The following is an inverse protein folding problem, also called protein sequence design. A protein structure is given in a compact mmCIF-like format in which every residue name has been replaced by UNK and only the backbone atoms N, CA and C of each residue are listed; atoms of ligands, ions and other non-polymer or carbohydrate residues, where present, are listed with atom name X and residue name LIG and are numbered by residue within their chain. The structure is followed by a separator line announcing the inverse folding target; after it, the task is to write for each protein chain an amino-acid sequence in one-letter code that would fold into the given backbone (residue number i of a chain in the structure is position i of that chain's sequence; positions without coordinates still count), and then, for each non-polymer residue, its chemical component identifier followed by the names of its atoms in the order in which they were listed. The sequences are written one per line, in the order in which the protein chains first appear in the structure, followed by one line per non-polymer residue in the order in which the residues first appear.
data_IF_468974842230
#
_entry.id   IF_468974842230
#
_cell.length_a   1.000
_cell.length_b   1.000
_cell.length_c   1.000
_cell.angle_alpha   90.00
_cell.angle_beta   90.00
_cell.angle_gamma   90.00
#
_symmetry.space_group_name_H-M   'P 1'
#
loop_
_entity.id
_entity.type
_entity.pdbx_description
1 polymer ?
#
# COMPACT_ATOMS: atom_id res chain seq x y z
N UNK A 1 32.60 -26.73 3.36
CA UNK A 1 31.00 -26.32 3.99
C UNK A 1 30.44 -25.55 5.42
N UNK A 2 30.12 -24.20 4.35
CA UNK A 2 29.28 -23.67 5.89
C UNK A 2 27.98 -23.67 6.40
N UNK A 3 27.38 -23.99 7.68
CA UNK A 3 26.38 -23.98 7.88
C UNK A 3 25.63 -22.64 7.99
N UNK A 4 24.80 -21.67 7.17
CA UNK A 4 23.85 -20.40 7.62
C UNK A 4 22.69 -21.06 8.22
N UNK A 5 22.38 -20.99 9.39
CA UNK A 5 21.45 -20.98 10.46
C UNK A 5 20.79 -19.92 10.81
N UNK A 6 19.56 -19.67 10.15
CA UNK A 6 18.98 -18.53 10.68
C UNK A 6 18.30 -18.73 12.67
N UNK A 7 17.99 -17.80 12.68
CA UNK A 7 17.94 -17.61 14.46
C UNK A 7 16.76 -16.75 14.60
N UNK A 8 15.98 -17.00 15.81
CA UNK A 8 15.11 -15.74 16.15
C UNK A 8 16.13 -15.43 17.41
N UNK A 9 15.23 -14.39 18.30
CA UNK A 9 16.11 -13.81 19.49
C UNK A 9 15.99 -14.95 20.93
N UNK A 10 15.54 -15.96 21.00
CA UNK A 10 15.59 -17.02 21.48
C UNK A 10 16.60 -18.12 21.09
N UNK A 11 17.32 -17.49 19.80
CA UNK A 11 19.04 -18.89 20.05
C UNK A 11 19.93 -18.85 20.97
N UNK A 12 21.09 -19.61 21.30
CA UNK A 12 20.66 -20.86 20.50
C UNK A 12 19.78 -21.70 20.97
N UNK A 13 19.34 -21.32 22.33
CA UNK A 13 18.10 -22.67 23.08
C UNK A 13 16.70 -22.88 22.25
N UNK A 14 16.41 -22.35 21.27
CA UNK A 14 15.11 -22.17 20.11
C UNK A 14 15.42 -23.35 19.15
N UNK A 15 16.70 -23.46 18.91
CA UNK A 15 16.93 -24.06 17.47
C UNK A 15 16.84 -25.10 17.60
N UNK A 16 16.58 -26.10 16.35
CA UNK A 16 16.22 -27.60 16.74
C UNK A 16 17.45 -28.18 17.28
N UNK A 17 17.30 -29.55 17.47
CA UNK A 17 18.79 -30.22 18.03
C UNK A 17 19.54 -30.43 16.90
N UNK A 18 19.00 -30.74 15.50
CA UNK A 18 19.83 -30.65 14.26
C UNK A 18 21.46 -29.63 14.17
N UNK A 19 20.29 -28.39 14.28
CA UNK A 19 21.14 -27.39 14.17
C UNK A 19 22.06 -26.65 15.25
N UNK A 20 21.87 -27.16 17.02
CA UNK A 20 22.21 -27.36 18.12
C UNK A 20 23.61 -27.97 17.68
N UNK A 21 23.70 -28.92 17.22
CA UNK A 21 24.96 -30.01 17.14
C UNK A 21 25.84 -29.39 15.96
N UNK A 22 25.36 -29.16 14.51
CA UNK A 22 26.03 -28.17 13.70
C UNK A 22 26.96 -27.02 14.34
N UNK A 23 26.05 -26.37 15.27
CA UNK A 23 26.84 -25.08 16.21
C UNK A 23 28.01 -25.54 17.11
N UNK A 24 27.76 -26.92 18.04
CA UNK A 24 29.06 -27.76 18.69
C UNK A 24 29.81 -27.96 18.06
N UNK A 25 29.54 -28.73 16.63
CA UNK A 25 30.76 -29.43 16.07
C UNK A 25 31.53 -28.23 15.17
N UNK A 26 31.35 -26.80 15.02
CA UNK A 26 31.67 -25.96 14.01
C UNK A 26 33.15 -25.98 15.16
N UNK A 27 34.03 -25.47 14.28
CA UNK A 27 35.25 -25.14 15.15
C UNK A 27 35.12 -23.37 15.06
N UNK A 28 34.59 -22.88 14.52
CA UNK A 28 34.21 -21.11 14.07
C UNK A 28 32.55 -20.92 14.29
N UNK A 29 32.31 -20.09 14.75
CA UNK A 29 31.14 -19.35 14.96
C UNK A 29 30.81 -18.17 14.61
N UNK A 30 30.31 -17.91 13.43
CA UNK A 30 29.95 -16.06 13.26
C UNK A 30 28.55 -15.46 13.47
N UNK A 31 28.64 -14.74 14.45
CA UNK A 31 27.47 -14.28 14.86
C UNK A 31 26.90 -12.74 15.73
N UNK A 32 26.10 -12.24 15.48
CA UNK A 32 25.71 -11.35 15.99
C UNK A 32 26.44 -11.09 17.07
N UNK A 33 27.34 -10.16 17.71
CA UNK A 33 27.71 -9.60 19.42
C UNK A 33 26.06 -10.43 20.24
N UNK A 34 25.19 -9.61 20.00
CA UNK A 34 23.85 -9.57 20.67
C UNK A 34 23.69 -11.32 21.13
N UNK A 35 24.22 -12.11 20.22
CA UNK A 35 23.83 -13.77 20.40
C UNK A 35 25.06 -14.34 21.33
N UNK A 36 26.65 -13.57 21.06
CA UNK A 36 27.72 -14.20 22.04
C UNK A 36 27.49 -14.73 23.35
N UNK A 37 27.63 -13.97 24.24
CA UNK A 37 27.39 -14.17 25.33
C UNK A 37 26.36 -15.23 25.95
N UNK A 38 25.25 -15.41 25.08
CA UNK A 38 24.20 -16.86 25.17
C UNK A 38 25.05 -17.62 24.86
N UNK A 39 25.69 -17.78 23.47
CA UNK A 39 26.33 -18.74 22.55
C UNK A 39 27.69 -19.49 23.55
N UNK A 40 28.07 -18.48 24.21
CA UNK A 40 29.27 -18.62 25.52
C UNK A 40 28.94 -19.58 26.87
N UNK A 41 27.66 -19.14 26.67
CA UNK A 41 26.92 -20.09 28.31
C UNK A 41 26.80 -21.19 27.81
N UNK A 42 26.09 -20.93 26.86
CA UNK A 42 25.22 -22.19 26.33
C UNK A 42 26.27 -23.64 25.81
N UNK A 43 27.56 -23.22 25.44
CA UNK A 43 28.38 -24.15 24.22
C UNK A 43 29.67 -25.04 25.86
N UNK A 44 29.29 -23.95 26.72
CA UNK A 44 30.42 -24.86 28.01
C UNK A 44 31.73 -24.96 27.53
N UNK A 45 32.39 -23.90 26.39
CA UNK A 45 33.88 -24.43 25.66
C UNK A 45 34.02 -23.23 24.97
N UNK A 46 35.19 -23.08 24.97
CA UNK A 46 35.74 -21.72 24.22
C UNK A 46 35.52 -21.66 22.25
N UNK A 47 34.82 -21.21 22.09
CA UNK A 47 34.97 -21.34 20.39
C UNK A 47 35.60 -19.71 19.69
N UNK A 48 36.24 -19.50 18.60
CA UNK A 48 36.80 -18.94 17.88
C UNK A 48 35.06 -17.94 17.27
N UNK A 49 34.74 -17.05 18.11
CA UNK A 49 33.60 -16.37 17.28
C UNK A 49 34.31 -14.90 16.43
N UNK A 50 33.28 -15.21 15.28
CA UNK A 50 33.73 -13.87 14.02
C UNK A 50 32.65 -12.76 14.43
N UNK A 51 32.52 -11.72 14.15
CA UNK A 51 31.57 -11.05 14.58
C UNK A 51 31.15 -10.86 13.49
N UNK A 52 29.36 -10.73 13.10
CA UNK A 52 28.37 -10.83 11.90
C UNK A 52 27.67 -9.21 12.27
N UNK A 53 28.07 -8.38 13.08
CA UNK A 53 27.01 -7.33 12.97
C UNK A 53 27.47 -6.73 11.82
N UNK A 54 28.46 -6.44 11.14
CA UNK A 54 28.79 -6.06 9.95
C UNK A 54 28.97 -7.27 8.47
N UNK A 55 28.12 -6.86 7.71
CA UNK A 55 28.27 -7.90 7.07
C UNK A 55 29.63 -7.94 5.95
N UNK A 56 30.21 -7.14 5.45
CA UNK A 56 30.74 -6.49 4.53
C UNK A 56 32.39 -7.33 5.83
N UNK A 57 32.51 -6.62 6.69
CA UNK A 57 33.54 -7.42 7.12
C UNK A 57 33.15 -9.14 7.53
N UNK A 58 32.54 -9.48 8.04
CA UNK A 58 32.41 -10.89 7.71
C UNK A 58 32.38 -11.75 6.70
N UNK A 59 32.25 -10.76 5.58
CA UNK A 59 32.77 -11.88 4.13
C UNK A 59 34.04 -11.56 4.00
N UNK A 60 34.64 -10.78 4.59
CA UNK A 60 36.23 -10.51 4.61
C UNK A 60 36.79 -11.56 5.07
N UNK A 61 36.24 -11.79 6.45
CA UNK A 61 36.53 -12.85 7.44
C UNK A 61 36.75 -14.05 6.64
N UNK A 62 35.69 -14.27 6.16
CA UNK A 62 35.14 -16.05 5.76
C UNK A 62 36.19 -15.86 4.61
N UNK A 63 36.31 -15.21 3.62
CA UNK A 63 37.22 -15.31 2.62
C UNK A 63 38.40 -16.15 3.45
N UNK A 64 39.32 -15.64 4.36
CA UNK A 64 40.42 -15.80 4.82
C UNK A 64 40.45 -17.31 5.88
N UNK A 65 38.96 -17.71 6.70
CA UNK A 65 38.99 -18.93 6.73
C UNK A 65 39.09 -20.25 6.71
N UNK A 66 39.89 -20.85 6.78
CA UNK A 66 40.51 -22.11 6.33
C UNK A 66 38.97 -23.24 6.05
N UNK A 67 39.15 -23.19 4.61
CA UNK A 67 37.99 -23.64 3.61
C UNK A 67 37.35 -24.83 4.23
N UNK A 68 38.09 -25.66 4.82
CA UNK A 68 38.27 -27.33 5.38
C UNK A 68 37.20 -27.73 6.57
N UNK A 69 37.95 -26.61 7.49
CA UNK A 69 37.11 -26.41 9.16
C UNK A 69 35.63 -26.18 8.94
N UNK A 70 34.91 -27.07 9.73
CA UNK A 70 33.60 -26.82 9.62
C UNK A 70 32.99 -25.37 10.23
N UNK A 71 32.19 -24.35 9.97
CA UNK A 71 31.76 -23.23 10.48
C UNK A 71 30.30 -22.84 10.32
N UNK A 72 29.74 -22.72 10.84
CA UNK A 72 28.69 -21.94 11.22
C UNK A 72 28.22 -20.30 11.34
N UNK A 73 27.16 -19.76 10.31
CA UNK A 73 27.28 -18.34 10.55
C UNK A 73 25.43 -18.51 10.87
N UNK A 74 25.48 -17.73 12.13
CA UNK A 74 23.95 -17.62 12.72
C UNK A 74 23.90 -15.75 11.58
N UNK A 75 22.34 -16.33 11.41
CA UNK A 75 21.52 -15.11 10.87
C UNK A 75 20.51 -14.79 11.48
N UNK A 76 20.04 -13.73 11.85
CA UNK A 76 18.61 -12.94 12.25
C UNK A 76 17.39 -13.08 11.41
N UNK A 77 16.79 -14.19 11.74
CA UNK A 77 15.41 -14.71 11.18
C UNK A 77 15.77 -16.00 10.10
N UNK A 78 15.45 -15.46 8.87
CA UNK A 78 15.29 -16.55 7.52
C UNK A 78 16.76 -16.02 6.76
N UNK A 79 17.84 -16.65 6.96
CA UNK A 79 19.16 -16.30 5.88
C UNK A 79 18.97 -15.95 5.03
N UNK A 80 17.81 -16.44 3.74
CA UNK A 80 17.22 -15.58 2.40
C UNK A 80 16.55 -15.07 2.08
N UNK A 81 15.85 -14.49 3.35
CA UNK A 81 14.96 -13.21 3.33
C UNK A 81 15.40 -12.13 3.82
N UNK A 82 15.28 -11.12 3.20
CA UNK A 82 16.01 -9.80 3.52
C UNK A 82 17.32 -9.90 4.58
N UNK A 83 18.16 -11.26 4.04
CA UNK A 83 19.36 -11.60 4.99
C UNK A 83 20.38 -11.97 4.23
N UNK A 84 21.80 -12.12 5.02
CA UNK A 84 23.09 -12.44 4.76
C UNK A 84 23.00 -13.36 3.80
N UNK A 85 22.34 -13.99 3.75
CA UNK A 85 22.62 -15.52 2.66
C UNK A 85 22.74 -14.58 0.92
N UNK A 86 22.04 -13.89 0.52
CA UNK A 86 22.30 -13.39 -0.68
C UNK A 86 23.69 -12.80 -0.64
N UNK A 87 24.34 -12.37 0.23
CA UNK A 87 25.71 -11.66 0.15
C UNK A 87 26.87 -12.56 0.10
N UNK A 88 26.33 -13.42 1.00
CA UNK A 88 27.42 -14.84 0.78
C UNK A 88 27.24 -15.91 0.09
N UNK A 89 25.92 -16.07 -0.81
CA UNK A 89 26.21 -16.65 -1.89
C UNK A 89 26.91 -16.01 -2.65
N UNK A 90 26.73 -14.80 -3.19
CA UNK A 90 26.96 -13.70 -4.08
C UNK A 90 28.95 -14.11 -4.18
N UNK A 91 29.20 -14.07 -2.73
CA UNK A 91 31.03 -13.75 -2.54
C UNK A 91 31.87 -14.95 -2.27
N UNK A 92 30.97 -16.28 -1.70
CA UNK A 92 31.24 -16.86 -1.16
C UNK A 92 31.31 -18.45 -2.21
N UNK A 93 29.71 -18.36 -2.89
CA UNK A 93 29.34 -19.53 -4.31
C UNK A 93 28.87 -20.71 -3.41
N UNK A 94 27.58 -20.81 -3.97
CA UNK A 94 26.59 -21.16 -3.49
C UNK A 94 26.85 -22.67 -3.08
N UNK A 95 27.63 -23.52 -4.01
CA UNK A 95 28.47 -24.72 -3.61
C UNK A 95 28.62 -24.36 -2.10
N UNK A 96 29.50 -24.02 -1.75
CA UNK A 96 30.21 -23.39 -0.17
C UNK A 96 29.46 -23.77 0.76
N UNK A 97 28.12 -23.48 0.59
CA UNK A 97 26.93 -22.83 1.94
C UNK A 97 25.89 -24.00 1.77
N UNK A 98 25.26 -24.02 3.23
CA UNK A 98 24.10 -24.78 2.97
C UNK A 98 23.07 -23.75 4.27
N UNK A 99 21.95 -23.76 3.70
CA UNK A 99 21.03 -22.49 4.08
C UNK A 99 20.14 -23.56 5.35
N UNK A 100 20.06 -23.16 6.44
CA UNK A 100 19.05 -23.58 7.59
C UNK A 100 17.95 -22.52 7.47
N UNK A 101 16.85 -22.76 6.99
CA UNK A 101 15.94 -21.39 7.13
C UNK A 101 15.37 -21.68 8.74
N UNK A 102 14.65 -20.36 9.16
CA UNK A 102 13.93 -20.01 10.54
C UNK A 102 12.73 -19.40 10.34
N UNK A 103 11.53 -19.49 10.90
CA UNK A 103 10.45 -18.16 10.72
C UNK A 103 11.09 -16.94 11.02
N UNK A 104 11.11 -16.10 10.06
CA UNK A 104 11.36 -14.54 9.54
C UNK A 104 10.36 -13.56 10.43
N UNK A 105 10.61 -12.77 11.19
CA UNK A 105 10.33 -11.89 12.05
C UNK A 105 9.22 -11.39 11.68
N UNK A 106 8.40 -11.23 9.65
CA UNK A 106 7.31 -11.14 9.40
C UNK A 106 5.94 -12.26 9.84
N UNK A 107 6.53 -13.51 10.00
CA UNK A 107 6.17 -14.93 10.20
C UNK A 107 5.33 -15.02 11.66
N UNK A 108 6.82 -14.61 12.14
CA UNK A 108 6.52 -14.58 13.43
C UNK A 108 5.51 -13.14 14.10
N UNK A 109 5.36 -11.97 13.94
CA UNK A 109 4.50 -11.07 13.92
C UNK A 109 2.93 -11.70 13.76
N UNK A 110 2.66 -11.97 12.47
CA UNK A 110 1.59 -12.42 12.00
C UNK A 110 0.83 -14.02 13.23
N UNK A 111 1.73 -15.11 13.34
CA UNK A 111 1.66 -15.78 14.01
C UNK A 111 1.40 -15.41 15.47
N UNK A 112 1.78 -14.46 15.94
CA UNK A 112 1.12 -13.54 17.31
C UNK A 112 0.04 -13.32 17.37
N UNK A 113 -0.28 -12.02 16.11
CA UNK A 113 -1.69 -11.31 15.93
C UNK A 113 -2.80 -12.71 15.71
N UNK A 114 -2.18 -13.81 15.43
CA UNK A 114 -3.31 -15.03 14.79
C UNK A 114 -3.94 -14.64 13.05
N UNK A 115 -3.33 -14.15 12.58
CA UNK A 115 -3.84 -13.96 10.91
C UNK A 115 -2.76 -14.69 10.31
N UNK A 116 -3.98 -15.07 9.50
CA UNK A 116 -3.04 -15.71 8.27
C UNK A 116 -2.42 -14.65 7.35
N UNK A 117 -1.06 -15.25 6.50
CA UNK A 117 -0.32 -13.78 6.04
C UNK A 117 0.30 -14.00 4.31
N UNK A 118 -0.95 -14.67 3.96
CA UNK A 118 -0.77 -15.03 2.22
C UNK A 118 -0.93 -13.75 1.24
N UNK A 119 -1.72 -12.88 1.91
CA UNK A 119 -2.21 -11.98 1.30
C UNK A 119 -1.78 -10.55 1.50
N UNK A 120 -0.63 -10.60 2.56
CA UNK A 120 -0.16 -9.51 3.23
C UNK A 120 1.32 -9.42 2.45
N UNK A 121 1.36 -7.35 2.10
CA UNK A 121 2.05 -7.33 1.63
C UNK A 121 3.45 -7.17 2.36
N UNK A 122 4.26 -6.81 2.22
CA UNK A 122 5.51 -6.71 3.18
C UNK A 122 6.75 -5.41 2.69
N UNK A 123 7.08 -4.63 3.46
CA UNK A 123 7.87 -3.53 3.24
C UNK A 123 9.04 -3.76 4.58
N UNK A 124 10.78 -3.14 3.65
CA UNK A 124 11.55 -3.03 4.61
C UNK A 124 12.00 -1.93 4.57
N UNK A 125 12.22 -1.02 5.68
CA UNK A 125 12.16 0.27 5.50
C UNK A 125 14.24 0.51 6.07
N UNK A 126 14.56 -0.40 6.51
CA UNK A 126 15.43 -0.88 7.04
C UNK A 126 16.77 -0.21 5.76
N UNK A 127 17.48 0.80 6.03
CA UNK A 127 18.73 1.24 4.83
C UNK A 127 17.68 1.09 3.85
N UNK A 128 16.50 1.66 3.93
CA UNK A 128 16.08 1.70 2.44
C UNK A 128 15.24 3.13 2.26
N UNK A 129 14.80 3.97 1.29
CA UNK A 129 13.70 4.89 0.98
C UNK A 129 12.51 4.74 1.58
N UNK A 130 11.83 5.78 2.43
CA UNK A 130 10.47 5.69 3.03
C UNK A 130 9.38 5.55 1.46
N UNK A 131 9.80 6.00 0.47
CA UNK A 131 9.37 5.82 -0.77
C UNK A 131 8.34 4.58 -1.00
N UNK A 132 9.04 3.70 -0.57
CA UNK A 132 8.16 2.11 -0.93
C UNK A 132 7.33 1.69 0.28
N UNK A 133 7.30 2.25 1.05
CA UNK A 133 6.16 2.05 2.39
C UNK A 133 4.96 3.04 1.97
N UNK A 134 5.38 4.47 1.05
CA UNK A 134 3.69 5.16 0.68
C UNK A 134 3.24 4.50 0.09
N UNK A 135 4.24 4.01 -1.56
CA UNK A 135 3.46 3.21 -2.56
C UNK A 135 2.91 1.78 -2.10
N UNK A 136 3.70 1.06 -1.11
CA UNK A 136 2.61 -0.29 -0.74
C UNK A 136 1.17 0.34 -0.15
N UNK A 137 1.49 0.89 0.66
CA UNK A 137 0.04 2.15 1.40
C UNK A 137 -0.84 2.04 0.23
N UNK A 138 -0.35 3.15 -0.86
CA UNK A 138 -1.56 3.32 -1.23
C UNK A 138 -2.20 2.26 -2.16
N UNK A 139 -1.49 1.43 -2.40
CA UNK A 139 -2.11 0.01 -2.83
C UNK A 139 -3.30 -0.57 -1.94
N UNK A 140 -3.54 -0.21 -0.76
CA UNK A 140 -4.56 -0.57 0.62
C UNK A 140 -4.36 -2.23 0.45
N UNK A 141 -3.20 -2.44 0.57
CA UNK A 141 -3.36 -3.95 1.07
C UNK A 141 -4.32 -4.58 2.34
N UNK A 142 -4.68 -5.65 1.91
CA UNK A 142 -5.46 -6.50 3.54
C UNK A 142 -4.28 -6.46 4.52
N UNK A 143 -3.30 -6.39 4.37
CA UNK A 143 -2.08 -6.33 5.55
C UNK A 143 -1.07 -5.82 5.17
N UNK A 144 -0.19 -5.08 5.95
CA UNK A 144 0.82 -4.58 5.12
C UNK A 144 2.06 -4.91 6.22
N UNK A 145 2.76 -5.64 6.34
CA UNK A 145 3.86 -5.51 7.38
C UNK A 145 5.07 -4.95 7.14
N UNK A 146 5.60 -3.94 8.30
CA UNK A 146 6.46 -2.73 7.90
C UNK A 146 7.79 -3.24 8.72
N UNK A 147 8.95 -3.49 8.08
CA UNK A 147 10.15 -4.01 8.57
C UNK A 147 11.21 -2.71 9.08
N UNK A 148 10.76 -1.71 10.38
CA UNK A 148 11.53 -0.55 11.15
C UNK A 148 12.69 -0.29 10.72
N UNK A 149 12.64 1.39 10.88
CA UNK A 149 14.21 1.94 10.66
C UNK A 149 14.56 2.49 11.75
N UNK A 150 15.28 2.85 13.21
CA UNK A 150 15.76 3.30 13.96
C UNK A 150 16.02 4.44 13.45
N UNK A 151 16.86 4.89 12.77
CA UNK A 151 16.91 5.68 11.75
C UNK A 151 16.44 6.60 10.80
N UNK A 152 15.03 5.55 10.78
CA UNK A 152 14.34 6.61 10.23
C UNK A 152 13.05 7.06 10.63
N UNK A 153 12.83 6.80 11.86
CA UNK A 153 11.76 7.40 12.61
C UNK A 153 10.86 5.85 13.15
N UNK A 154 11.36 4.67 13.17
CA UNK A 154 11.17 3.35 13.48
C UNK A 154 9.16 3.43 13.09
N UNK A 155 8.69 3.41 14.49
CA UNK A 155 6.87 3.11 14.73
C UNK A 155 6.52 4.67 14.23
N UNK A 156 7.32 5.39 14.74
CA UNK A 156 6.52 7.03 14.41
C UNK A 156 6.64 7.22 13.01
N UNK A 157 7.14 6.86 12.45
CA UNK A 157 7.21 7.04 10.87
C UNK A 157 6.36 6.17 10.64
N UNK A 158 5.89 5.36 10.56
CA UNK A 158 5.35 4.20 10.06
C UNK A 158 4.18 4.97 10.50
N UNK A 159 3.28 5.57 11.87
CA UNK A 159 2.24 5.97 12.15
C UNK A 159 1.93 7.40 11.26
N UNK A 160 3.62 8.43 11.21
CA UNK A 160 2.87 9.67 10.65
C UNK A 160 2.43 9.28 8.96
N UNK A 161 3.16 8.25 8.43
CA UNK A 161 2.61 8.15 7.15
C UNK A 161 0.86 7.64 6.61
N UNK A 162 0.95 6.60 7.63
CA UNK A 162 -0.94 6.20 7.92
C UNK A 162 -1.13 8.03 7.90
N UNK A 163 -1.16 8.46 8.93
CA UNK A 163 -1.92 9.53 9.23
C UNK A 163 -1.79 10.71 8.30
N UNK A 164 -0.73 10.56 7.29
CA UNK A 164 -0.51 11.64 6.53
C UNK A 164 -1.09 11.23 5.10
N UNK A 165 -1.41 9.46 4.80
CA UNK A 165 -1.98 9.45 4.05
C UNK A 165 -3.91 9.63 3.83
N UNK A 166 -4.52 9.95 4.95
CA UNK A 166 -5.76 9.82 5.64
C UNK A 166 -6.43 8.35 5.71
N UNK A 167 -5.55 7.49 6.27
CA UNK A 167 -5.88 5.99 6.88
C UNK A 167 -5.66 5.63 7.52
N UNK A 168 -5.26 6.26 8.36
CA UNK A 168 -5.08 5.44 9.98
C UNK A 168 -6.91 5.17 10.72
N UNK A 169 -8.01 5.59 9.94
CA UNK A 169 -9.32 5.10 10.50
C UNK A 169 -9.37 3.56 9.77
N UNK A 170 -8.94 3.26 8.54
CA UNK A 170 -8.79 2.23 7.97
C UNK A 170 -7.84 1.21 8.25
N UNK A 171 -7.04 0.91 9.16
CA UNK A 171 -5.94 0.21 9.84
C UNK A 171 -5.88 0.07 10.88
N UNK A 172 -5.65 -1.14 11.63
CA UNK A 172 -5.08 -1.74 12.98
C UNK A 172 -3.52 -1.26 12.59
N UNK A 173 -3.12 -0.69 13.94
CA UNK A 173 -1.78 -0.55 13.80
C UNK A 173 -1.15 -1.82 15.08
N UNK A 174 -0.52 -2.66 14.80
CA UNK A 174 0.34 -3.75 15.75
C UNK A 174 1.94 -3.36 15.65
N UNK A 175 2.24 -3.17 16.96
CA UNK A 175 3.66 -3.22 17.30
C UNK A 175 4.19 -4.35 17.61
N UNK A 176 5.29 -5.07 16.86
CA UNK A 176 5.75 -6.40 17.04
C UNK A 176 7.23 -6.48 17.56
N UNK A 177 7.85 -6.75 19.06
CA UNK A 177 8.63 -6.47 19.17
C UNK A 177 9.74 -7.78 19.94
N UNK A 178 11.15 -7.42 20.10
CA UNK A 178 11.87 -8.93 20.46
C UNK A 178 10.80 -10.27 19.62
N UNK A 179 10.55 -10.41 18.95
CA UNK A 179 9.73 -11.09 18.53
C UNK A 179 10.68 -13.06 18.74
N UNK A 180 10.00 -13.97 19.27
CA UNK A 180 10.74 -15.22 20.04
C UNK A 180 11.45 -14.75 21.09
N UNK A 181 12.02 -13.91 21.84
CA UNK A 181 12.37 -13.35 23.12
C UNK A 181 11.39 -13.56 24.13
N UNK A 182 12.15 -13.90 25.23
CA UNK A 182 11.22 -13.65 26.63
C UNK A 182 10.46 -12.58 26.77
N UNK A 183 11.21 -11.13 26.34
CA UNK A 183 10.70 -10.05 26.26
C UNK A 183 9.87 -9.62 25.23
N UNK A 184 9.33 -10.88 24.69
CA UNK A 184 8.56 -10.42 23.28
C UNK A 184 7.60 -9.56 24.00
N UNK A 185 6.76 -8.91 23.08
CA UNK A 185 5.68 -7.93 23.10
C UNK A 185 4.92 -7.58 21.94
N UNK A 186 3.81 -7.74 21.73
CA UNK A 186 2.41 -7.45 20.64
C UNK A 186 1.92 -6.57 21.49
N UNK A 187 1.56 -5.25 20.56
CA UNK A 187 0.99 -4.21 20.97
C UNK A 187 -0.04 -3.86 20.12
N UNK A 188 -1.28 -3.87 20.16
CA UNK A 188 -2.23 -3.12 19.49
C UNK A 188 -2.62 -1.60 19.69
N UNK A 189 -2.31 -0.66 18.77
CA UNK A 189 -2.36 0.71 18.93
C UNK A 189 -3.27 1.15 18.21
N UNK A 190 -4.47 1.72 19.55
CA UNK A 190 -5.69 2.37 19.54
C UNK A 190 -5.23 3.93 17.70
N UNK A 191 -6.28 4.38 17.43
CA UNK A 191 -6.12 5.56 16.69
C UNK A 191 -5.25 6.69 17.64
N UNK A 192 -6.02 7.10 18.63
CA UNK A 192 -5.99 8.34 19.31
C UNK A 192 -4.56 7.67 20.91
N UNK A 193 -4.40 6.70 20.65
CA UNK A 193 -2.98 6.36 21.52
C UNK A 193 -2.18 7.05 21.87
N UNK A 194 -1.12 7.50 22.25
CA UNK A 194 0.38 7.81 21.70
C UNK A 194 0.88 5.94 22.03
N UNK A 195 1.84 6.48 21.05
CA UNK A 195 3.20 5.44 20.96
C UNK A 195 3.97 5.42 22.23
N UNK A 196 3.91 4.25 22.90
CA UNK A 196 4.91 3.88 23.74
C UNK A 196 6.41 4.58 23.67
N UNK A 197 7.08 5.25 24.86
CA UNK A 197 7.63 5.68 25.04
C UNK A 197 9.47 5.26 24.52
N UNK A 198 9.11 3.30 25.47
CA UNK A 198 9.69 2.39 25.21
C UNK A 198 10.10 1.20 24.25
N UNK A 199 9.63 2.02 23.57
CA UNK A 199 9.64 1.14 22.49
C UNK A 199 11.13 0.75 21.59
N UNK A 200 11.32 -1.08 21.63
CA UNK A 200 12.61 -1.40 20.96
C UNK A 200 12.67 -0.70 19.54
N UNK A 201 14.16 -0.73 19.14
CA UNK A 201 14.67 0.29 17.99
C UNK A 201 14.34 -0.90 16.98
N UNK A 202 14.22 -2.02 16.75
CA UNK A 202 13.68 -3.15 15.80
C UNK A 202 12.66 -3.59 15.86
N UNK A 203 11.46 -3.34 15.82
CA UNK A 203 10.19 -3.69 15.84
C UNK A 203 9.80 -3.77 14.27
N UNK A 204 8.39 -4.92 14.00
CA UNK A 204 7.51 -4.97 13.15
C UNK A 204 6.49 -3.66 13.32
N UNK A 205 6.00 -3.22 12.61
CA UNK A 205 4.89 -2.73 12.62
C UNK A 205 3.87 -3.06 11.64
N UNK A 206 2.50 -4.11 11.49
CA UNK A 206 1.86 -4.72 10.78
C UNK A 206 0.64 -3.87 10.56
N UNK A 207 0.09 -3.53 9.71
CA UNK A 207 -1.09 -2.75 9.09
C UNK A 207 -1.99 -3.85 8.96
N UNK A 208 -3.10 -3.53 9.41
CA UNK A 208 -4.72 -4.48 8.98
C UNK A 208 -5.42 -3.77 8.77
N UNK A 209 -6.25 -4.11 7.37
CA UNK A 209 -7.00 -3.15 7.20
C UNK A 209 -8.63 -3.97 7.89
N UNK A 210 -9.09 -2.60 8.01
CA UNK A 210 -10.54 -2.71 8.38
C UNK A 210 -11.73 -2.62 7.83
N UNK A 211 -12.56 -3.21 8.23
CA UNK A 211 -13.96 -3.05 7.27
C UNK A 211 -14.68 -1.88 8.31
N UNK A 212 -14.45 -0.60 7.62
CA UNK A 212 -14.68 0.54 8.61
C UNK A 212 -15.93 0.39 8.53
N UNK A 213 -16.54 0.88 10.22
CA UNK A 213 -17.74 0.56 10.56
C UNK A 213 -18.58 1.78 10.34
N UNK A 214 -19.94 1.54 9.62
CA UNK A 214 -20.90 2.96 8.56
C UNK A 214 -20.73 4.18 9.90
N UNK A 215 -20.33 5.24 8.97
CA UNK A 215 -20.44 6.45 9.67
C UNK A 215 -21.87 6.89 9.61
N UNK A 216 -22.42 8.09 10.38
CA UNK A 216 -23.72 8.61 10.04
C UNK A 216 -22.97 9.25 8.78
N UNK A 217 -23.42 9.52 7.58
CA UNK A 217 -23.11 10.28 6.52
C UNK A 217 -22.81 12.03 6.93
N UNK A 218 -23.87 12.32 7.66
CA UNK A 218 -24.20 13.93 8.36
C UNK A 218 -22.81 13.88 9.11
N UNK A 219 -21.63 13.26 9.79
CA UNK A 219 -20.83 13.62 10.34
C UNK A 219 -19.20 14.13 9.22
N UNK A 220 -19.80 13.70 8.40
CA UNK A 220 -18.74 14.24 7.01
C UNK A 220 -18.72 15.29 6.16
N UNK A 221 -17.45 15.52 6.24
CA UNK A 221 -17.35 16.99 5.49
C UNK A 221 -18.13 17.01 4.23
N UNK A 222 -18.43 18.68 4.03
CA UNK A 222 -19.26 18.43 2.46
C UNK A 222 -19.05 18.03 1.74
N UNK A 223 -17.33 18.00 1.17
CA UNK A 223 -16.81 17.59 0.06
C UNK A 223 -15.26 17.24 0.79
N UNK A 224 -14.15 16.75 0.01
CA UNK A 224 -12.88 16.61 0.40
C UNK A 224 -12.81 15.65 1.20
N UNK A 225 -13.56 14.86 1.13
CA UNK A 225 -13.83 13.74 1.99
C UNK A 225 -12.20 12.93 1.81
N UNK A 226 -11.38 11.96 3.18
CA UNK A 226 -10.38 11.83 3.14
C UNK A 226 -10.45 10.18 2.33
N UNK A 227 -9.65 9.74 1.54
CA UNK A 227 -9.62 8.50 0.67
C UNK A 227 -10.40 7.25 1.28
N UNK A 228 -9.71 7.42 2.65
CA UNK A 228 -10.02 5.77 3.26
C UNK A 228 -11.63 5.87 3.79
N UNK A 229 -12.20 6.80 3.29
CA UNK A 229 -14.02 6.73 3.49
C UNK A 229 -14.62 5.92 2.48
N UNK A 230 -13.49 5.65 1.29
CA UNK A 230 -14.47 5.46 0.12
C UNK A 230 -14.13 3.72 0.44
N UNK A 231 -14.82 2.71 0.04
CA UNK A 231 -14.47 1.56 -0.58
C UNK A 231 -13.91 1.12 -1.57
N UNK A 232 -13.52 0.34 -1.86
CA UNK A 232 -12.75 0.20 -3.35
C UNK A 232 -12.33 -1.25 -3.84
N UNK A 233 -12.27 -1.42 -4.75
CA UNK A 233 -11.69 -2.70 -5.60
C UNK A 233 -10.98 -3.63 -5.00
N UNK A 234 -11.11 -4.93 -4.71
CA UNK A 234 -9.90 -5.66 -3.72
C UNK A 234 -8.96 -5.97 -4.80
N UNK A 235 -9.09 -6.18 -6.23
CA UNK A 235 -8.30 -6.32 -7.16
C UNK A 235 -7.48 -5.66 -7.49
N UNK A 236 -7.92 -3.98 -7.36
CA UNK A 236 -7.00 -3.42 -7.82
C UNK A 236 -7.04 -1.89 -6.31
N UNK A 237 -6.86 -2.25 -5.41
CA UNK A 237 -6.67 -1.24 -4.11
C UNK A 237 -5.94 -0.05 -4.29
N UNK A 238 -6.14 0.96 -4.22
CA UNK A 238 -5.54 2.37 -4.30
C UNK A 238 -6.21 3.08 -5.83
N UNK A 239 -6.50 2.29 -6.45
CA UNK A 239 -7.36 2.91 -7.73
C UNK A 239 -7.86 3.86 -7.68
N UNK A 240 -8.26 5.02 -6.97
CA UNK A 240 -9.46 6.11 -6.87
C UNK A 240 -8.94 7.14 -7.05
N UNK A 241 -9.61 8.53 -7.36
CA UNK A 241 -9.30 9.80 -7.82
C UNK A 241 -9.07 10.35 -5.82
N UNK A 242 -7.44 10.92 -5.57
CA UNK A 242 -6.96 10.88 -4.71
C UNK A 242 -8.03 12.66 -3.86
N UNK A 243 -7.64 12.74 -2.81
CA UNK A 243 -8.75 13.89 -2.55
C UNK A 243 -8.42 15.16 -2.83
N UNK A 244 -7.20 15.76 -3.53
CA UNK A 244 -6.46 16.72 -3.70
C UNK A 244 -7.04 16.97 -5.17
N UNK A 245 -7.03 16.26 -6.21
CA UNK A 245 -7.37 16.01 -7.41
C UNK A 245 -8.72 15.80 -7.54
N UNK A 246 -9.52 15.33 -6.52
CA UNK A 246 -11.09 15.48 -6.25
C UNK A 246 -11.68 16.60 -6.05
N UNK A 247 -10.93 17.40 -5.14
CA UNK A 247 -11.29 18.87 -4.84
C UNK A 247 -11.36 19.78 -6.10
N UNK A 248 -10.03 19.48 -7.01
CA UNK A 248 -9.88 20.34 -7.91
C UNK A 248 -10.90 19.96 -8.98
N UNK A 249 -11.30 18.85 -9.30
CA UNK A 249 -11.87 18.33 -10.22
C UNK A 249 -13.69 18.88 -9.98
N UNK A 250 -13.80 18.46 -8.89
CA UNK A 250 -14.92 19.39 -8.43
C UNK A 250 -15.01 20.70 -8.63
N UNK A 251 -14.34 21.39 -8.16
CA UNK A 251 -14.12 22.88 -8.89
C UNK A 251 -14.01 23.14 -10.02
N UNK A 252 -13.43 22.21 -11.18
CA UNK A 252 -13.30 22.99 -12.28
C UNK A 252 -14.63 22.11 -12.94
N UNK A 253 -15.43 21.20 -12.47
CA UNK A 253 -16.93 20.57 -12.94
C UNK A 253 -17.91 22.12 -13.06
N UNK A 254 -17.44 22.79 -11.73
CA UNK A 254 -18.98 23.73 -11.49
C UNK A 254 -20.33 22.95 -11.59
N UNK A 255 -20.42 22.45 -10.48
CA UNK A 255 -21.87 21.50 -10.62
C UNK A 255 -22.55 22.45 -10.20
N UNK A 256 -23.39 22.68 -11.13
CA UNK A 256 -25.06 23.68 -11.05
C UNK A 256 -25.90 22.99 -10.09
N UNK A 257 -26.92 23.59 -9.46
CA UNK A 257 -27.92 23.10 -8.60
C UNK A 257 -28.73 22.12 -8.45
N UNK A 258 -29.19 22.32 -9.86
CA UNK A 258 -29.80 20.89 -11.11
C UNK A 258 -29.03 20.91 -12.49
N UNK A 259 -29.43 19.45 -12.73
CA UNK A 259 -28.73 19.12 -13.78
C UNK A 259 -28.28 17.50 -13.99
N UNK A 260 -27.58 17.27 -14.85
CA UNK A 260 -27.38 15.93 -15.54
C UNK A 260 -25.51 16.04 -15.06
N UNK A 261 -25.19 15.30 -14.70
CA UNK A 261 -23.70 15.05 -14.60
C UNK A 261 -23.35 13.45 -15.09
N UNK A 262 -22.67 13.27 -15.80
CA UNK A 262 -22.22 11.96 -16.41
C UNK A 262 -20.49 12.09 -15.62
N UNK A 263 -20.52 10.70 -15.08
CA UNK A 263 -19.08 10.40 -14.69
C UNK A 263 -18.68 8.92 -15.17
N UNK A 264 -17.93 9.42 -16.12
CA UNK A 264 -17.20 8.04 -17.24
C UNK A 264 -16.42 7.61 -17.13
N UNK A 265 -15.98 6.33 -16.34
CA UNK A 265 -14.78 5.58 -15.95
C UNK A 265 -14.61 6.21 -14.67
N UNK A 266 -15.81 5.35 -13.54
CA UNK A 266 -16.22 6.18 -12.18
C UNK A 266 -15.45 5.73 -11.53
N UNK A 267 -15.26 4.32 -11.80
CA UNK A 267 -14.14 3.68 -10.66
C UNK A 267 -15.08 3.17 -9.52
N UNK A 268 -14.23 4.18 -8.19
CA UNK A 268 -15.16 3.90 -7.40
C UNK A 268 -16.45 4.87 -6.75
N UNK A 269 -16.59 5.37 -7.54
CA UNK A 269 -17.77 6.98 -8.09
C UNK A 269 -17.09 8.13 -7.12
N UNK A 270 -16.19 8.21 -6.45
CA UNK A 270 -15.85 9.07 -5.90
C UNK A 270 -16.13 10.50 -6.36
N UNK A 271 -16.08 11.05 -7.01
CA UNK A 271 -15.89 12.74 -7.51
C UNK A 271 -17.79 12.08 -7.87
N UNK A 272 -18.31 11.51 -8.55
CA UNK A 272 -19.85 12.13 -8.99
C UNK A 272 -20.63 11.79 -7.44
N UNK A 273 -20.26 11.31 -6.11
CA UNK A 273 -20.84 10.96 -5.26
C UNK A 273 -20.35 12.23 -4.54
N UNK A 274 -19.19 12.85 -4.35
CA UNK A 274 -18.91 14.22 -3.72
C UNK A 274 -19.73 15.41 -4.82
N UNK A 275 -19.93 15.41 -5.84
CA UNK A 275 -20.75 16.15 -6.49
C UNK A 275 -22.16 16.39 -5.91
N UNK A 276 -22.96 14.81 -5.74
CA UNK A 276 -23.97 14.70 -5.30
C UNK A 276 -24.34 15.12 -3.85
N UNK A 277 -23.14 15.42 -2.74
CA UNK A 277 -23.24 15.75 -1.49
C UNK A 277 -23.33 17.49 -1.41
N UNK A 278 -22.29 17.86 -2.71
CA UNK A 278 -22.51 19.35 -2.86
C UNK A 278 -24.13 19.82 -3.36
N UNK A 279 -24.64 18.87 -3.96
CA UNK A 279 -25.96 19.30 -5.20
C UNK A 279 -26.94 18.32 -5.26
N UNK A 280 -27.47 18.01 -3.50
CA UNK A 280 -28.07 17.45 -3.57
C UNK A 280 -29.64 16.88 -4.95
N UNK A 281 -29.85 17.61 -5.67
CA UNK A 281 -30.28 18.19 -6.94
C UNK A 281 -30.02 17.90 -7.99
N UNK A 282 -28.87 16.89 -7.98
CA UNK A 282 -28.40 16.36 -9.17
C UNK A 282 -28.70 15.55 -9.69
N UNK A 283 -28.28 14.77 -11.21
CA UNK A 283 -28.62 13.58 -11.60
C UNK A 283 -27.46 13.49 -11.46
N UNK A 284 -26.73 12.06 -11.31
CA UNK A 284 -25.84 11.46 -11.35
C UNK A 284 -26.06 10.60 -12.28
N UNK A 285 -25.31 10.09 -13.57
CA UNK A 285 -24.83 8.87 -14.03
C UNK A 285 -23.50 8.38 -14.21
N UNK A 286 -23.44 7.26 -13.40
CA UNK A 286 -21.97 6.62 -12.88
C UNK A 286 -21.77 5.57 -14.28
N UNK A 287 -20.99 5.53 -14.79
CA UNK A 287 -20.50 4.57 -15.17
C UNK A 287 -19.01 3.92 -15.02
N UNK A 288 -18.90 2.32 -14.83
CA UNK A 288 -17.78 2.16 -14.83
C UNK A 288 -17.34 0.87 -15.72
N UNK A 289 -16.85 0.22 -16.13
CA UNK A 289 -16.25 -0.81 -16.94
C UNK A 289 -16.15 -2.01 -16.30
N UNK A 290 -15.45 -1.93 -15.25
CA UNK A 290 -14.78 -3.19 -14.35
C UNK A 290 -15.67 -3.79 -13.57
N UNK A 291 -15.70 -5.32 -13.61
CA UNK A 291 -16.77 -6.01 -12.78
C UNK A 291 -16.73 -6.06 -11.75
N UNK A 292 -17.94 -5.51 -10.69
CA UNK A 292 -18.25 -5.24 -9.68
C UNK A 292 -18.71 -3.77 -9.30
N UNK A 293 -18.13 -2.86 -10.40
CA UNK A 293 -17.96 -1.44 -10.02
C UNK A 293 -19.07 -0.76 -9.57
N UNK A 294 -20.50 -1.16 -10.13
CA UNK A 294 -21.25 -0.59 -10.36
C UNK A 294 -21.88 -1.22 -8.97
N UNK A 295 -21.44 -2.47 -8.21
CA UNK A 295 -22.15 -2.85 -7.15
C UNK A 295 -21.09 -1.51 -5.65
N UNK A 296 -19.70 -1.65 -5.99
CA UNK A 296 -18.77 -0.85 -5.32
C UNK A 296 -19.61 0.68 -5.39
N UNK A 297 -20.08 1.45 -6.40
CA UNK A 297 -20.19 2.56 -6.83
C UNK A 297 -21.70 2.54 -5.65
N UNK A 298 -22.32 1.65 -5.73
CA UNK A 298 -23.84 1.40 -5.22
C UNK A 298 -23.46 2.00 -3.41
N UNK A 299 -22.61 0.74 -2.92
CA UNK A 299 -21.99 0.88 -1.55
C UNK A 299 -21.39 1.86 -1.04
N UNK A 300 -20.70 2.57 -1.67
CA UNK A 300 -20.38 3.83 -1.51
C UNK A 300 -20.90 4.75 -1.56
N UNK A 301 -22.19 4.63 -2.44
CA UNK A 301 -23.47 6.08 -2.67
C UNK A 301 -23.89 5.69 -0.82
N UNK A 302 -24.62 4.52 -0.59
CA UNK A 302 -25.15 4.44 0.46
C UNK A 302 -24.56 4.82 1.70
N UNK A 303 -23.01 4.38 2.34
CA UNK A 303 -22.14 5.31 2.89
C UNK A 303 -21.97 6.62 2.79
N UNK A 304 -22.20 7.22 1.78
CA UNK A 304 -22.15 8.53 1.59
C UNK A 304 -23.70 9.97 1.80
N UNK A 305 -24.56 8.64 2.36
CA UNK A 305 -26.23 9.11 2.32
C UNK A 305 -26.58 9.63 0.65
N UNK A 306 -26.04 9.61 -0.18
CA UNK A 306 -26.58 9.87 -1.74
C UNK A 306 -26.73 9.01 -2.47
N UNK A 307 -27.72 9.66 -3.27
CA UNK A 307 -28.49 8.55 -4.37
C UNK A 307 -28.57 8.90 -5.91
N UNK A 308 -27.18 8.53 -6.77
CA UNK A 308 -27.49 8.47 -7.91
C UNK A 308 -28.71 7.78 -8.73
N UNK A 309 -28.90 8.95 -9.98
CA UNK A 309 -29.85 8.31 -10.62
C UNK A 309 -29.44 7.30 -11.54
N UNK A 310 -28.22 6.73 -11.88
CA UNK A 310 -28.59 5.80 -12.38
C UNK A 310 -26.37 5.32 -12.34
N UNK A 311 -26.33 4.07 -12.06
CA UNK A 311 -24.86 3.49 -12.12
C UNK A 311 -25.23 2.04 -12.98
N UNK A 312 -24.55 2.01 -13.84
CA UNK A 312 -24.14 1.39 -14.88
C UNK A 312 -22.68 0.44 -14.63
N UNK A 313 -22.56 -0.50 -15.36
CA UNK A 313 -21.38 -1.56 -15.25
C UNK A 313 -21.17 -1.46 -16.64
N UNK A 314 -20.69 -0.94 -17.31
CA UNK A 314 -20.76 -0.54 -19.13
C UNK A 314 -19.15 -0.21 -19.54
N UNK A 315 -18.76 -0.50 -20.62
CA UNK A 315 -17.93 0.16 -21.08
C UNK A 315 -18.38 1.48 -21.74
N UNK A 316 -18.50 2.53 -21.82
CA UNK A 316 -19.05 3.96 -21.57
C UNK A 316 -19.26 4.41 -23.31
N UNK A 317 -18.08 4.12 -23.91
CA UNK A 317 -18.12 3.82 -25.65
C UNK A 317 -19.16 3.12 -25.94
N UNK A 318 -19.21 2.35 -25.72
CA UNK A 318 -20.11 0.71 -26.52
C UNK A 318 -21.64 1.24 -26.27
N UNK A 319 -21.62 2.05 -24.52
CA UNK A 319 -23.05 2.35 -24.17
C UNK A 319 -23.37 3.52 -24.94
N UNK A 320 -22.46 4.29 -25.45
CA UNK A 320 -23.00 5.76 -25.87
C UNK A 320 -23.18 5.35 -27.57
N UNK A 321 -22.58 4.19 -28.07
CA UNK A 321 -23.36 4.03 -29.60
C UNK A 321 -24.19 3.37 -29.18
N UNK A 322 -24.97 2.95 -27.77
CA UNK A 322 -26.34 2.28 -28.12
C UNK A 322 -26.04 0.19 -28.48
N UNK A 323 -24.65 0.09 -28.52
CA UNK A 323 -24.41 -1.43 -28.88
C UNK A 323 -24.86 -2.41 -27.32
N UNK A 324 -25.05 -1.70 -26.66
CA UNK A 324 -25.40 -2.60 -25.40
C UNK A 324 -26.78 -3.38 -25.40
N UNK A 325 -27.54 -3.86 -24.24
CA UNK A 325 -28.37 -4.44 -24.23
C UNK A 325 -29.19 -3.11 -23.05
N UNK A 326 -27.95 -2.71 -22.31
CA UNK A 326 -28.76 -1.60 -21.70
C UNK A 326 -28.89 0.18 -22.11
N UNK A 327 -29.89 0.68 -21.87
CA UNK A 327 -29.80 2.20 -22.47
C UNK A 327 -30.04 3.34 -21.04
N UNK A 328 -29.27 4.31 -21.85
CA UNK A 328 -29.45 5.52 -20.84
C UNK A 328 -30.73 6.18 -20.39
N UNK A 329 -31.24 6.48 -19.71
CA UNK A 329 -32.50 6.73 -19.12
C UNK A 329 -32.71 8.09 -19.96
N UNK A 330 -33.63 8.50 -20.41
CA UNK A 330 -34.43 9.58 -21.30
C UNK A 330 -33.82 10.76 -20.49
N UNK A 331 -34.08 10.91 -19.39
CA UNK A 331 -33.97 12.10 -18.49
C UNK A 331 -32.26 12.19 -18.15
N UNK A 332 -31.51 11.33 -18.61
CA UNK A 332 -30.02 11.32 -18.32
C UNK A 332 -29.39 11.41 -19.60
N UNK A 333 -29.74 11.61 -20.68
CA UNK A 333 -29.23 11.87 -22.06
C UNK A 333 -28.76 13.16 -22.54
N UNK A 334 -28.92 13.89 -21.90
CA UNK A 334 -27.95 14.91 -21.85
C UNK A 334 -27.71 16.21 -20.96
N UNK A 335 -26.15 15.24 -20.65
CA UNK A 335 -25.52 16.25 -19.76
C UNK A 335 -25.12 17.43 -19.80
N UNK A 336 -25.16 18.45 -18.67
CA UNK A 336 -24.72 19.56 -18.71
C UNK A 336 -23.12 19.72 -18.03
N UNK A 337 -23.11 18.46 -17.26
CA UNK A 337 -21.53 18.26 -16.99
C UNK A 337 -21.29 17.11 -16.98
N UNK A 338 -20.11 16.75 -17.47
CA UNK A 338 -19.32 15.41 -17.60
C UNK A 338 -18.09 15.07 -17.15
N UNK A 339 -17.33 14.34 -16.21
CA UNK A 339 -16.29 13.66 -15.85
C UNK A 339 -15.46 13.04 -17.21
N UNK A 340 -14.39 12.75 -17.23
CA UNK A 340 -14.13 11.91 -18.21
C UNK A 340 -12.76 11.14 -17.54
N UNK A 341 -13.39 10.18 -16.81
CA UNK A 341 -12.25 9.46 -15.67
C UNK A 341 -11.21 8.13 -16.65
N UNK A 342 -12.17 8.11 -17.53
CA UNK A 342 -11.46 6.72 -18.77
C UNK A 342 -11.35 6.65 -19.88
N UNK A 343 -11.32 5.90 -20.66
CA UNK A 343 -10.96 5.74 -21.90
C UNK A 343 -10.17 5.07 -22.48
N UNK A 344 -8.62 5.71 -21.46
CA UNK A 344 -7.15 4.97 -22.07
C UNK A 344 -7.16 5.74 -23.56
N UNK A 345 -6.54 4.49 -24.01
CA UNK A 345 -6.64 5.00 -26.26
C UNK A 345 -7.41 5.29 -27.09
N UNK A 346 -8.80 4.71 -26.17
CA UNK A 346 -10.06 5.51 -26.85
C UNK A 346 -10.61 6.81 -26.56
N UNK A 347 -10.05 7.42 -25.68
CA UNK A 347 -10.32 8.49 -24.80
C UNK A 347 -10.86 9.79 -26.25
N UNK A 348 -10.46 9.68 -26.93
CA UNK A 348 -10.86 10.60 -28.00
C UNK A 348 -12.61 10.29 -28.72
N UNK A 349 -12.44 8.92 -28.75
CA UNK A 349 -13.88 8.59 -29.29
C UNK A 349 -14.82 9.17 -28.53
N UNK A 350 -14.59 8.21 -26.91
CA UNK A 350 -15.27 8.48 -25.88
C UNK A 350 -16.09 10.35 -26.17
N UNK A 351 -14.49 11.32 -26.28
CA UNK A 351 -15.11 12.75 -26.10
C UNK A 351 -16.04 12.82 -27.70
N UNK A 352 -15.78 12.48 -28.47
CA UNK A 352 -16.73 13.06 -29.69
C UNK A 352 -18.26 12.69 -29.32
N UNK A 353 -18.14 11.39 -28.83
CA UNK A 353 -19.36 11.19 -28.41
C UNK A 353 -20.12 11.60 -27.20
N UNK A 354 -19.27 12.20 -26.53
CA UNK A 354 -19.66 12.81 -25.31
C UNK A 354 -20.05 14.28 -25.79
N UNK A 355 -19.42 14.85 -26.90
CA UNK A 355 -19.82 16.35 -27.26
C UNK A 355 -21.04 16.06 -28.16
N UNK A 356 -21.12 15.33 -28.56
CA UNK A 356 -22.41 15.10 -29.67
C UNK A 356 -23.52 15.05 -28.95
N UNK A 357 -23.58 14.65 -27.43
CA UNK A 357 -25.03 14.73 -26.82
C UNK A 357 -24.80 16.34 -25.77
N UNK A 358 -23.58 16.77 -25.19
CA UNK A 358 -23.67 17.82 -24.20
C UNK A 358 -24.36 19.02 -24.45
N UNK A 359 -25.05 19.53 -23.42
CA UNK A 359 -25.69 20.33 -23.31
C UNK A 359 -25.23 21.84 -23.82
N UNK A 360 -25.66 22.77 -24.51
CA UNK A 360 -25.30 23.76 -24.89
C UNK A 360 -24.36 24.66 -23.76
N UNK A 361 -23.44 25.50 -23.53
CA UNK A 361 -22.77 25.64 -22.25
C UNK A 361 -22.15 24.80 -21.36
N UNK A 362 -22.87 23.50 -21.61
CA UNK A 362 -21.87 21.79 -20.82
C UNK A 362 -20.31 22.21 -20.92
N UNK A 363 -19.89 21.60 -19.73
CA UNK A 363 -19.15 21.64 -19.14
C UNK A 363 -17.70 20.06 -19.15
N UNK A 364 -17.23 19.98 -20.19
CA UNK A 364 -16.49 18.40 -20.21
C UNK A 364 -15.08 18.84 -18.97
N UNK A 365 -15.22 17.58 -18.11
CA UNK A 365 -13.52 17.94 -17.16
C UNK A 365 -12.66 16.56 -17.81
N UNK A 366 -11.54 16.55 -18.13
CA UNK A 366 -10.65 15.33 -18.31
C UNK A 366 -9.65 15.53 -17.45
N UNK A 367 -9.51 14.81 -16.76
CA UNK A 367 -8.12 14.17 -15.65
C UNK A 367 -7.48 13.29 -16.50
N UNK A 368 -5.90 13.97 -16.77
CA UNK A 368 -5.07 13.34 -17.59
C UNK A 368 -3.59 13.06 -16.67
N UNK A 369 -2.69 12.06 -17.15
CA UNK A 369 -1.64 11.76 -16.21
C UNK A 369 -0.68 12.16 -16.85
N UNK A 370 -0.46 12.14 -18.34
CA UNK A 370 0.53 12.16 -19.05
C UNK A 370 0.52 13.42 -19.85
N UNK A 371 1.69 14.42 -20.55
CA UNK A 371 1.67 14.73 -21.16
C UNK A 371 1.01 14.62 -22.70
N UNK A 372 1.53 13.69 -23.16
CA UNK A 372 1.53 12.74 -24.49
C UNK A 372 -0.14 12.99 -24.56
N UNK A 373 -1.19 12.70 -23.78
CA UNK A 373 -2.67 12.84 -23.94
C UNK A 373 -2.92 14.24 -24.03
N UNK A 374 -2.52 14.94 -23.10
CA UNK A 374 -2.87 16.58 -22.98
C UNK A 374 -3.19 16.95 -24.53
N UNK A 375 -1.81 16.99 -25.56
CA UNK A 375 -1.81 17.19 -27.00
C UNK A 375 -2.95 16.79 -27.81
N UNK A 376 -3.31 15.45 -27.43
CA UNK A 376 -4.38 14.75 -28.13
C UNK A 376 -5.65 15.40 -27.35
N UNK A 377 -6.14 15.59 -26.12
CA UNK A 377 -7.17 15.87 -25.76
C UNK A 377 -7.41 17.40 -26.36
N UNK A 378 -6.57 18.15 -25.80
CA UNK A 378 -6.77 19.52 -26.47
C UNK A 378 -6.62 19.76 -27.79
N UNK A 379 -6.46 19.04 -28.79
CA UNK A 379 -6.73 19.07 -30.61
C UNK A 379 -8.40 18.89 -30.26
N UNK A 380 -8.13 17.67 -30.22
CA UNK A 380 -10.13 17.17 -30.56
C UNK A 380 -10.96 18.18 -30.14
N UNK A 381 -10.61 18.60 -28.67
CA UNK A 381 -11.56 19.73 -28.17
C UNK A 381 -11.88 21.26 -28.81
N UNK A 382 -10.63 21.66 -29.18
CA UNK A 382 -10.11 23.14 -30.05
C UNK A 382 -11.05 22.76 -31.45
N UNK A 383 -10.69 21.39 -32.42
CA UNK A 383 -11.58 21.02 -33.23
C UNK A 383 -13.09 20.92 -33.56
N UNK A 384 -13.52 20.87 -32.19
CA UNK A 384 -14.88 20.45 -31.25
C UNK A 384 -15.59 22.30 -31.28
N UNK A 385 -14.40 22.93 -31.36
CA UNK A 385 -14.65 24.42 -31.28
C UNK A 385 -15.28 24.82 -29.54
N UNK A 386 -14.37 24.28 -28.85
CA UNK A 386 -14.34 24.05 -27.43
C UNK A 386 -13.67 25.52 -26.78
N UNK A 387 -13.91 26.18 -25.64
CA UNK A 387 -12.93 26.77 -24.44
C UNK A 387 -12.24 25.80 -24.15
N UNK A 388 -11.27 25.89 -24.25
CA UNK A 388 -10.28 25.00 -23.81
C UNK A 388 -9.33 25.57 -22.10
N UNK A 389 -9.63 25.42 -20.84
CA UNK A 389 -8.33 25.46 -19.96
C UNK A 389 -8.19 24.43 -19.78
N UNK A 390 -6.59 24.66 -19.62
CA UNK A 390 -5.72 23.24 -18.85
C UNK A 390 -5.40 23.87 -17.36
N UNK A 391 -5.16 23.01 -16.57
CA UNK A 391 -4.63 23.20 -15.38
C UNK A 391 -3.79 22.19 -14.97
N UNK A 392 -2.37 22.67 -14.09
CA UNK A 392 -1.95 21.31 -13.88
C UNK A 392 -1.50 21.53 -12.17
N UNK A 393 -2.19 20.57 -11.83
CA UNK A 393 -2.18 20.53 -10.11
C UNK A 393 -1.29 19.20 -9.75
N UNK A 394 -0.31 20.12 -8.42
CA UNK A 394 1.10 19.04 -7.75
C UNK A 394 0.34 19.39 -6.10
N UNK A 395 0.08 18.34 -5.42
CA UNK A 395 -0.05 18.23 -4.29
C UNK A 395 1.08 17.16 -3.43
N UNK A 396 1.16 17.74 -2.25
CA UNK A 396 2.13 17.53 -1.28
C UNK A 396 1.37 17.53 -0.02
N UNK A 397 1.23 16.30 0.70
CA UNK A 397 0.86 16.14 1.92
C UNK A 397 2.27 16.30 3.27
N UNK A 398 2.20 16.99 3.33
CA UNK A 398 3.34 17.35 4.93
C UNK A 398 3.56 16.51 6.31
N UNK A 399 4.02 16.08 6.18
CA UNK A 399 4.70 15.64 7.52
C UNK A 399 5.11 16.52 8.55
N UNK A 400 4.66 16.00 10.18
CA UNK A 400 4.64 16.67 10.72
C UNK A 400 6.21 16.93 11.18
N UNK A 401 7.05 17.77 11.29
CA UNK A 401 8.63 18.14 11.55
C UNK A 401 8.57 17.70 13.16
N UNK A 402 9.54 16.93 13.00
CA UNK A 402 9.75 16.89 14.80
C UNK A 402 10.67 18.08 15.42
#
# INVERSE_FOLDING_TARGET
MIDVIGTDAGAPASLATAQQQLIREAHWIAAPRRLQPALNTWLNQPKTFIDSDDPRLLVEALQDVNATAPGVVLASGDPLWFGIGRMLGDRLGSARLRFHPAPTSLQLAFARIGRPWQDATWVSLHGREPQAFSQALQKRPAALAVLTDPNQGGAISVRQMLVSSGLEASYDLWLCENLGHPDERILQIALNDDLPLDLHRLLIAVLIAKEAAPQDPKTYPLFGLDDGVYLQHSDHPGLMTKREIRIQLLADLNPPEQGVLWDLGAGTGSVGLEALRLRPQLQLMAVEQRAGGAALIRANAERLGVCPAAVLEANAIDLLRGELPVEIPVDLQQPNRVLVGGGGRQRNTLLQLVLERLEPKGVVVVPLATVESLGEVRRALEEAHMTVRVSQLQAWRGQPLR
#
